data_IF_515526722038
#
_entry.id   IF_515526722038
#
_cell.length_a   1.000
_cell.length_b   1.000
_cell.length_c   1.000
_cell.angle_alpha   90.00
_cell.angle_beta   90.00
_cell.angle_gamma   90.00
#
_symmetry.space_group_name_H-M   'P 1'
#
loop_
_entity.id
_entity.type
_entity.pdbx_description
1 polymer ?
#
# COMPACT_ATOMS: atom_id res chain seq x y z
N UNK A 1 62.68 -36.66 -48.37
CA UNK A 1 61.49 -37.45 -49.04
C UNK A 1 60.40 -36.50 -47.51
N UNK A 2 60.84 -35.57 -47.59
CA UNK A 2 59.67 -34.47 -46.41
C UNK A 2 57.95 -34.32 -46.44
N UNK A 3 57.19 -35.42 -46.08
CA UNK A 3 56.15 -34.91 -46.33
C UNK A 3 55.21 -34.17 -45.38
N UNK A 4 54.77 -32.95 -46.11
CA UNK A 4 53.90 -31.82 -45.62
C UNK A 4 52.48 -32.42 -45.51
N UNK A 5 52.29 -32.46 -44.09
CA UNK A 5 50.66 -32.41 -43.35
C UNK A 5 50.11 -30.87 -43.15
N UNK A 6 49.17 -31.22 -44.09
CA UNK A 6 47.80 -30.02 -44.01
C UNK A 6 47.20 -30.44 -43.22
N UNK A 7 46.91 -29.09 -42.06
CA UNK A 7 45.68 -29.19 -41.25
C UNK A 7 45.06 -27.98 -41.56
N UNK A 8 43.75 -28.59 -42.03
CA UNK A 8 42.57 -28.21 -42.01
C UNK A 8 41.67 -27.22 -41.01
N UNK A 9 42.13 -26.00 -40.72
CA UNK A 9 41.08 -25.45 -39.75
C UNK A 9 39.47 -25.16 -39.87
N UNK A 10 38.54 -26.06 -39.64
CA UNK A 10 37.83 -25.59 -39.78
C UNK A 10 37.06 -24.82 -38.93
N UNK A 11 36.91 -23.77 -39.29
CA UNK A 11 36.07 -22.38 -38.01
C UNK A 11 34.92 -23.06 -38.32
N UNK A 12 34.24 -23.24 -36.88
CA UNK A 12 32.98 -23.49 -36.34
C UNK A 12 32.19 -22.17 -35.78
N UNK A 13 31.61 -21.44 -36.86
CA UNK A 13 31.48 -20.26 -36.30
C UNK A 13 29.48 -20.37 -35.96
N UNK A 14 29.47 -20.23 -34.32
CA UNK A 14 28.40 -20.47 -33.63
C UNK A 14 27.87 -19.47 -33.59
N UNK A 15 26.69 -18.92 -34.34
CA UNK A 15 25.55 -17.95 -34.53
C UNK A 15 25.02 -18.16 -33.48
N UNK A 16 25.27 -17.87 -32.16
CA UNK A 16 24.35 -17.17 -31.43
C UNK A 16 23.00 -16.29 -31.77
N UNK A 17 21.84 -17.02 -31.97
CA UNK A 17 20.75 -15.87 -31.94
C UNK A 17 20.09 -15.92 -31.02
N UNK A 18 20.70 -14.47 -30.55
CA UNK A 18 19.67 -14.05 -29.15
C UNK A 18 18.62 -14.00 -29.46
N UNK A 19 17.71 -14.85 -28.67
CA UNK A 19 16.25 -15.33 -28.69
C UNK A 19 16.43 -14.12 -27.50
N UNK A 20 15.91 -12.43 -27.70
CA UNK A 20 15.58 -11.91 -26.55
C UNK A 20 14.45 -12.36 -26.59
N UNK A 21 13.94 -13.09 -24.99
CA UNK A 21 12.94 -12.95 -24.51
C UNK A 21 11.92 -12.11 -24.53
N UNK A 22 10.94 -11.41 -25.60
CA UNK A 22 9.93 -10.38 -25.22
C UNK A 22 9.34 -10.75 -23.53
N UNK A 23 9.58 -10.04 -23.16
CA UNK A 23 8.43 -10.36 -21.56
C UNK A 23 7.73 -9.49 -22.21
N UNK A 24 6.54 -10.80 -22.07
CA UNK A 24 5.07 -10.79 -22.40
C UNK A 24 4.58 -10.00 -21.48
N UNK A 25 4.48 -8.42 -21.57
CA UNK A 25 4.23 -7.43 -20.85
C UNK A 25 2.66 -7.57 -20.78
N UNK A 26 1.72 -7.60 -19.10
CA UNK A 26 0.42 -7.72 -18.95
C UNK A 26 -0.05 -6.05 -19.77
N UNK A 27 -0.64 -5.93 -20.30
CA UNK A 27 -1.43 -4.82 -21.09
C UNK A 27 -2.90 -4.37 -20.54
N UNK A 28 -3.65 -5.54 -19.79
CA UNK A 28 -4.70 -4.90 -19.37
C UNK A 28 -4.57 -4.21 -17.92
N UNK A 29 -6.02 -4.08 -17.40
CA UNK A 29 -5.60 -3.30 -16.13
C UNK A 29 -5.02 -4.70 -14.74
N UNK A 30 -4.66 -3.79 -13.92
CA UNK A 30 -4.32 -5.20 -13.19
C UNK A 30 -5.15 -5.81 -12.48
N UNK A 31 -6.37 -5.24 -12.16
CA UNK A 31 -7.91 -5.81 -11.47
C UNK A 31 -9.13 -5.10 -12.44
N UNK A 32 -10.25 -5.70 -12.25
CA UNK A 32 -11.48 -5.20 -13.13
C UNK A 32 -12.23 -4.67 -11.51
N UNK A 33 -12.22 -3.06 -11.35
CA UNK A 33 -12.89 -2.29 -9.96
C UNK A 33 -14.35 -2.72 -10.17
N UNK A 34 -15.09 -2.65 -11.47
CA UNK A 34 -16.21 -2.67 -12.38
C UNK A 34 -17.50 -4.12 -11.23
N UNK A 35 -16.49 -5.08 -10.25
CA UNK A 35 -16.35 -6.30 -10.04
C UNK A 35 -17.17 -5.98 -8.51
N UNK A 36 -17.94 -4.55 -8.26
CA UNK A 36 -17.46 -4.07 -6.90
C UNK A 36 -16.64 -3.99 -5.79
N UNK A 37 -16.91 -3.92 -4.81
CA UNK A 37 -15.96 -3.81 -3.23
C UNK A 37 -16.14 -5.23 -3.12
N UNK A 38 -14.38 -4.95 -2.07
CA UNK A 38 -13.84 -6.68 -2.07
C UNK A 38 -14.57 -6.62 -0.59
N UNK A 39 -14.44 -8.05 -0.33
CA UNK A 39 -15.52 -8.91 0.91
C UNK A 39 -14.61 -9.70 1.29
N UNK A 40 -14.71 -10.20 2.90
CA UNK A 40 -14.09 -11.56 2.80
C UNK A 40 -15.34 -12.80 2.67
N UNK A 41 -14.65 -13.42 2.37
CA UNK A 41 -15.61 -14.77 1.31
C UNK A 41 -15.90 -15.21 2.76
N UNK A 42 -17.35 -15.86 2.55
CA UNK A 42 -18.52 -16.47 3.63
C UNK A 42 -17.90 -17.81 3.93
N UNK A 43 -16.66 -18.29 3.59
CA UNK A 43 -15.88 -19.61 3.89
C UNK A 43 -14.71 -18.91 5.25
N UNK A 44 -14.58 -17.44 5.08
CA UNK A 44 -13.47 -16.86 5.90
C UNK A 44 -12.14 -16.96 5.30
N UNK A 45 -12.02 -17.63 4.48
CA UNK A 45 -10.94 -18.27 3.83
C UNK A 45 -9.72 -17.26 2.68
N UNK A 46 -10.73 -16.57 2.06
CA UNK A 46 -9.79 -15.39 1.18
C UNK A 46 -10.97 -14.22 0.60
N UNK A 47 -10.39 -13.48 -0.09
CA UNK A 47 -11.07 -12.40 -0.28
C UNK A 47 -12.11 -12.44 -1.35
N UNK A 48 -13.09 -11.85 -1.87
CA UNK A 48 -13.53 -11.59 -3.03
C UNK A 48 -14.23 -10.69 -3.49
N UNK A 49 -14.60 -10.19 -4.72
CA UNK A 49 -15.47 -8.97 -4.89
C UNK A 49 -16.87 -9.33 -4.45
N UNK A 50 -18.02 -8.25 -4.56
CA UNK A 50 -19.18 -7.98 -3.92
C UNK A 50 -20.33 -9.18 -4.98
N UNK A 51 -19.50 -9.23 -6.46
CA UNK A 51 -20.00 -9.96 -7.86
C UNK A 51 -19.88 -11.91 -7.22
N UNK A 52 -19.28 -12.19 -6.18
CA UNK A 52 -18.41 -13.08 -5.95
C UNK A 52 -17.18 -13.52 -6.67
N UNK A 53 -16.48 -13.18 -7.79
CA UNK A 53 -15.31 -13.21 -7.91
C UNK A 53 -14.25 -13.41 -7.42
N UNK A 54 -13.44 -14.37 -7.13
CA UNK A 54 -12.73 -14.47 -5.78
C UNK A 54 -11.01 -12.98 -6.16
N UNK A 55 -10.84 -12.72 -5.55
CA UNK A 55 -9.58 -11.66 -5.43
C UNK A 55 -8.10 -12.26 -5.27
N UNK A 56 -7.35 -12.04 -6.22
CA UNK A 56 -6.09 -12.13 -5.82
C UNK A 56 -5.38 -11.03 -5.16
N UNK A 57 -4.60 -11.08 -3.59
CA UNK A 57 -4.03 -9.98 -3.31
C UNK A 57 -2.14 -10.40 -3.39
N UNK A 58 -2.43 -10.12 -4.64
CA UNK A 58 -0.62 -9.59 -4.84
C UNK A 58 -0.21 -8.63 -4.96
N UNK A 59 0.30 -8.29 -3.61
CA UNK A 59 1.11 -6.50 -2.57
C UNK A 59 2.75 -6.39 -3.17
N UNK A 60 2.53 -5.35 -3.31
CA UNK A 60 4.08 -5.01 -3.39
C UNK A 60 3.77 -3.67 -2.60
N UNK A 61 5.46 -3.40 -1.72
CA UNK A 61 5.72 -2.45 -0.34
C UNK A 61 6.07 -1.47 -0.83
N UNK A 62 5.53 -0.23 -0.72
CA UNK A 62 5.51 1.25 -1.33
C UNK A 62 5.76 2.04 0.03
N UNK A 63 6.01 1.95 1.17
CA UNK A 63 6.17 2.59 2.29
C UNK A 63 6.11 4.44 1.97
N UNK A 64 7.12 4.90 1.01
CA UNK A 64 7.16 6.07 1.08
C UNK A 64 7.25 6.57 -0.31
N UNK A 65 5.78 5.87 -0.98
CA UNK A 65 5.56 5.72 -2.70
C UNK A 65 4.72 7.43 -2.64
N UNK A 66 3.93 8.08 -1.56
CA UNK A 66 3.43 9.06 -1.03
C UNK A 66 3.89 10.50 -0.91
N UNK A 67 5.09 9.90 -0.05
CA UNK A 67 5.99 10.98 0.35
C UNK A 67 6.77 11.40 -0.52
N UNK A 68 7.98 10.44 -1.37
CA UNK A 68 8.84 10.65 -1.92
C UNK A 68 8.38 10.87 -3.53
N UNK A 69 7.59 10.06 -3.94
CA UNK A 69 7.90 9.96 -5.07
C UNK A 69 6.75 11.51 -6.09
N UNK A 70 7.14 11.65 -6.73
CA UNK A 70 6.12 13.05 -7.51
C UNK A 70 5.16 12.11 -8.49
N UNK A 71 4.30 12.96 -9.22
CA UNK A 71 3.13 12.86 -10.16
C UNK A 71 3.59 11.54 -11.12
N UNK A 72 4.92 12.21 -11.88
CA UNK A 72 5.63 10.85 -12.95
C UNK A 72 6.14 9.91 -12.34
N UNK A 73 6.50 9.96 -11.51
CA UNK A 73 7.32 8.81 -10.60
C UNK A 73 6.57 8.16 -9.85
N UNK A 74 5.42 8.46 -9.72
CA UNK A 74 4.33 8.01 -8.87
C UNK A 74 3.48 6.92 -10.21
N UNK A 75 3.16 7.19 -11.24
CA UNK A 75 2.71 6.82 -12.74
C UNK A 75 3.70 5.85 -13.32
N UNK A 76 4.85 6.27 -13.15
CA UNK A 76 6.05 5.34 -13.50
C UNK A 76 5.86 3.76 -12.80
N UNK A 77 6.09 4.38 -11.37
CA UNK A 77 5.94 2.68 -10.42
C UNK A 77 4.88 2.46 -10.91
N UNK A 78 3.06 2.78 -10.54
CA UNK A 78 2.18 2.48 -10.89
C UNK A 78 2.03 1.43 -11.99
N UNK A 79 2.42 1.99 -13.28
CA UNK A 79 2.78 0.95 -14.11
C UNK A 79 3.01 -0.14 -14.35
N UNK A 80 4.53 0.24 -13.55
CA UNK A 80 5.60 -1.07 -13.68
C UNK A 80 4.88 -1.98 -13.00
N UNK A 81 3.98 -1.75 -11.79
CA UNK A 81 3.77 -2.67 -10.92
C UNK A 81 2.32 -3.52 -11.70
N UNK A 82 1.66 -2.51 -12.18
CA UNK A 82 0.45 -3.24 -13.16
C UNK A 82 0.97 -4.02 -14.23
N UNK A 83 2.17 -4.05 -15.10
CA UNK A 83 2.46 -4.88 -15.75
C UNK A 83 3.25 -6.05 -15.34
N UNK A 84 3.65 -6.00 -14.17
CA UNK A 84 4.13 -7.13 -13.59
C UNK A 84 3.37 -8.04 -12.76
N UNK A 85 1.84 -7.44 -12.88
CA UNK A 85 0.54 -8.40 -12.43
C UNK A 85 0.57 -8.29 -11.51
N UNK A 86 0.92 -7.05 -10.28
CA UNK A 86 0.62 -6.80 -9.15
C UNK A 86 -0.85 -6.37 -8.88
N UNK A 87 -1.46 -6.65 -8.01
CA UNK A 87 -3.08 -6.26 -7.72
C UNK A 87 -3.29 -5.22 -6.73
N UNK A 88 -2.09 -5.02 -5.58
CA UNK A 88 -2.02 -4.44 -4.36
C UNK A 88 -0.82 -3.66 -4.24
N UNK A 89 -1.46 -2.48 -3.80
CA UNK A 89 0.14 -1.49 -3.74
C UNK A 89 -0.22 -0.89 -2.09
N UNK A 90 0.76 -1.20 -1.18
CA UNK A 90 0.85 -0.82 0.45
C UNK A 90 1.73 0.58 0.71
N UNK A 91 1.34 1.62 1.10
CA UNK A 91 1.79 2.76 1.18
C UNK A 91 1.38 3.10 2.44
N UNK A 92 2.04 4.49 2.91
CA UNK A 92 1.44 5.13 4.11
C UNK A 92 1.33 6.69 4.07
N UNK A 93 0.06 7.15 4.50
CA UNK A 93 0.21 8.74 4.68
C UNK A 93 1.31 9.77 5.43
N UNK A 94 1.11 8.95 6.95
CA UNK A 94 2.11 9.72 7.55
C UNK A 94 3.27 8.51 7.57
N UNK A 95 4.09 8.95 6.95
CA UNK A 95 5.49 7.73 7.18
C UNK A 95 6.54 8.02 7.96
N UNK A 96 7.40 6.93 8.23
CA UNK A 96 8.74 7.04 9.00
C UNK A 96 9.75 7.81 9.26
N UNK A 97 10.35 7.74 7.81
CA UNK A 97 11.21 8.15 7.63
C UNK A 97 11.94 9.54 7.29
N UNK A 98 10.52 10.46 7.15
CA UNK A 98 10.43 12.06 7.18
C UNK A 98 9.81 12.18 8.87
N UNK A 99 10.52 13.42 9.61
CA UNK A 99 10.28 14.11 10.76
C UNK A 99 9.50 14.87 10.50
N UNK A 100 7.99 14.37 9.44
CA UNK A 100 6.74 15.08 9.46
C UNK A 100 6.90 16.44 8.46
N UNK A 101 8.41 16.90 7.42
CA UNK A 101 8.70 17.69 7.03
C UNK A 101 7.69 17.81 5.51
N UNK A 102 8.18 18.23 4.68
CA UNK A 102 7.37 18.55 3.06
C UNK A 102 7.72 17.00 2.07
N UNK A 103 6.34 16.90 1.91
CA UNK A 103 6.41 15.82 0.68
C UNK A 103 7.47 16.27 -0.92
N UNK A 104 7.70 15.61 -1.35
CA UNK A 104 7.85 15.56 -2.77
C UNK A 104 8.07 16.65 -3.75
N UNK A 105 6.90 17.14 -3.61
CA UNK A 105 5.69 17.93 -3.88
C UNK A 105 5.33 19.97 -2.88
N UNK A 106 6.70 19.34 -2.01
CA UNK A 106 7.12 21.06 -1.42
C UNK A 106 5.61 20.90 -0.24
N UNK A 107 4.56 20.12 -0.02
CA UNK A 107 3.77 20.22 0.70
C UNK A 107 3.88 19.89 2.04
N UNK A 108 3.31 20.43 3.38
CA UNK A 108 3.87 19.89 4.76
C UNK A 108 2.69 18.40 4.77
N UNK A 109 2.78 17.69 5.67
CA UNK A 109 1.72 16.70 5.35
C UNK A 109 0.44 16.78 6.52
N UNK A 110 1.04 17.73 7.65
CA UNK A 110 0.16 18.73 8.80
C UNK A 110 0.57 19.86 8.99
N UNK A 111 -0.60 20.50 9.26
CA UNK A 111 -0.39 21.94 9.71
C UNK A 111 -0.31 22.35 10.77
N UNK A 112 1.29 23.09 11.10
CA UNK A 112 1.75 23.28 12.20
C UNK A 112 2.26 21.53 13.03
N UNK A 113 2.26 20.55 12.29
CA UNK A 113 2.32 18.99 12.57
C UNK A 113 0.97 19.02 13.84
N UNK A 114 0.16 19.60 13.19
CA UNK A 114 -1.14 18.99 14.24
C UNK A 114 -1.90 18.32 13.53
N UNK A 115 -2.36 16.87 13.98
CA UNK A 115 -3.18 15.88 13.22
C UNK A 115 -4.39 16.14 12.94
N UNK A 116 -4.89 17.27 13.69
CA UNK A 116 -6.75 17.56 13.37
C UNK A 116 -6.13 18.65 12.30
N UNK A 117 -5.57 18.97 11.92
CA UNK A 117 -5.57 20.22 10.36
C UNK A 117 -4.80 19.31 9.68
N UNK A 118 -4.73 18.55 8.75
CA UNK A 118 -4.36 17.70 7.45
C UNK A 118 -4.31 18.46 6.33
N UNK A 119 -3.13 19.01 6.02
CA UNK A 119 -2.89 19.85 4.97
C UNK A 119 -3.54 19.41 3.61
N UNK A 120 -4.53 20.74 2.80
CA UNK A 120 -5.06 20.18 1.67
C UNK A 120 -4.08 19.89 0.56
N UNK A 121 -3.01 20.66 0.63
CA UNK A 121 -2.13 20.44 -0.54
C UNK A 121 -1.78 18.48 -1.05
N UNK A 122 -0.85 18.52 0.65
CA UNK A 122 -0.33 17.42 0.36
C UNK A 122 -2.07 16.18 0.45
N UNK A 123 -2.98 16.09 0.97
CA UNK A 123 -4.07 15.05 0.79
C UNK A 123 -4.51 14.89 -0.36
N UNK A 124 -3.92 16.74 -1.57
CA UNK A 124 -4.91 16.52 -2.97
C UNK A 124 -3.20 15.64 -3.48
N UNK A 125 -2.38 15.04 -3.03
CA UNK A 125 -1.38 14.47 -3.96
C UNK A 125 -1.99 13.45 -3.42
N UNK A 126 -2.13 12.99 -2.20
CA UNK A 126 -2.84 11.74 -1.92
C UNK A 126 -4.00 11.24 -2.44
N UNK A 127 -5.05 11.90 -3.30
CA UNK A 127 -6.21 11.68 -3.40
C UNK A 127 -5.88 11.25 -5.01
N UNK A 128 -5.16 12.02 -5.64
CA UNK A 128 -4.09 11.44 -7.07
C UNK A 128 -3.19 10.13 -7.45
N UNK A 129 -2.30 9.78 -6.40
CA UNK A 129 -1.91 8.48 -6.41
C UNK A 129 -3.18 7.52 -6.05
N UNK A 130 -3.82 7.49 -5.55
CA UNK A 130 -5.12 6.76 -5.62
C UNK A 130 -5.72 7.04 -6.78
N UNK A 131 -6.13 7.47 -7.38
CA UNK A 131 -6.75 8.05 -8.40
C UNK A 131 -6.06 7.55 -9.74
N UNK A 132 -4.62 7.54 -9.72
CA UNK A 132 -4.01 6.40 -10.74
C UNK A 132 -3.83 5.21 -11.05
N UNK A 133 -3.99 5.02 -9.29
CA UNK A 133 -3.90 3.50 -8.91
C UNK A 133 -5.43 3.15 -9.48
N UNK A 134 -6.68 3.47 -9.45
CA UNK A 134 -7.61 3.14 -9.62
C UNK A 134 -7.87 2.88 -11.27
N UNK A 135 -7.01 3.99 -11.98
CA UNK A 135 -7.02 4.29 -13.41
C UNK A 135 -6.31 2.97 -13.88
N UNK A 136 -5.36 2.38 -13.35
CA UNK A 136 -4.78 1.24 -13.64
C UNK A 136 -4.55 0.05 -12.62
N UNK A 137 -6.63 -0.51 -12.52
CA UNK A 137 -7.10 -1.29 -12.08
C UNK A 137 -6.55 -2.13 -10.69
N UNK A 138 -5.37 -0.94 -10.04
CA UNK A 138 -4.75 -1.23 -8.77
C UNK A 138 -5.29 -0.74 -7.58
N UNK A 139 -5.35 -1.27 -6.60
CA UNK A 139 -5.78 -1.50 -5.03
C UNK A 139 -5.02 -0.87 -4.14
N UNK A 140 -4.98 0.32 -3.49
CA UNK A 140 -4.20 1.14 -2.52
C UNK A 140 -4.42 0.36 -1.21
N UNK A 141 -3.50 -0.09 -0.19
CA UNK A 141 -4.14 -0.68 0.84
C UNK A 141 -2.98 0.36 1.76
N UNK A 142 -3.41 1.33 1.86
CA UNK A 142 -3.29 2.25 2.70
C UNK A 142 -3.35 2.73 4.47
N UNK A 143 -2.25 2.76 4.82
CA UNK A 143 -1.61 3.21 6.36
C UNK A 143 -1.90 4.61 6.88
N UNK A 144 -2.98 5.02 7.45
CA UNK A 144 -3.16 6.72 7.81
C UNK A 144 -2.07 6.78 8.64
N UNK A 145 -1.39 6.41 9.09
CA UNK A 145 0.02 6.75 9.36
C UNK A 145 1.18 5.44 10.22
N UNK A 146 2.46 5.77 10.04
CA UNK A 146 3.08 4.46 10.56
C UNK A 146 3.34 4.51 12.10
N UNK A 147 4.04 3.55 12.47
CA UNK A 147 3.51 3.34 13.87
C UNK A 147 4.36 4.02 14.96
N UNK A 148 5.71 4.65 14.55
CA UNK A 148 6.47 5.81 15.38
C UNK A 148 5.71 6.74 15.81
N UNK A 149 4.26 7.20 14.80
CA UNK A 149 3.62 8.87 15.26
C UNK A 149 2.64 7.91 16.51
N UNK A 150 2.56 7.04 16.56
CA UNK A 150 1.85 6.58 18.23
C UNK A 150 2.71 6.10 18.83
N UNK A 151 3.54 5.51 18.56
CA UNK A 151 4.74 4.74 19.80
C UNK A 151 6.31 4.83 19.27
N UNK A 152 7.37 5.70 19.38
CA UNK A 152 8.30 6.31 18.83
C UNK A 152 9.23 5.02 18.66
N UNK A 153 9.91 4.16 19.62
CA UNK A 153 10.56 3.44 19.38
C UNK A 153 11.72 3.81 18.94
N UNK A 154 11.83 2.69 17.80
CA UNK A 154 12.92 3.01 17.07
C UNK A 154 13.17 3.95 15.52
N UNK A 155 11.64 4.42 15.85
CA UNK A 155 11.16 5.56 14.53
C UNK A 155 11.68 7.12 14.95
N UNK A 156 11.51 8.20 14.21
CA UNK A 156 11.65 9.10 14.33
C UNK A 156 10.57 9.83 15.08
N UNK A 157 9.14 9.61 15.02
CA UNK A 157 8.20 10.11 15.86
C UNK A 157 8.02 11.02 14.76
N UNK A 158 7.30 12.60 14.84
CA UNK A 158 6.77 12.86 16.91
C UNK A 158 5.59 11.98 16.81
N UNK A 159 5.76 11.66 18.56
CA UNK A 159 4.46 10.78 18.69
C UNK A 159 3.80 12.15 19.08
N UNK A 160 2.66 11.74 18.33
CA UNK A 160 1.27 12.89 17.80
C UNK A 160 -0.31 12.55 17.91
N UNK A 161 -0.49 11.28 18.10
CA UNK A 161 -1.84 10.33 18.35
C UNK A 161 -1.86 10.28 20.05
N UNK A 162 -3.28 10.80 20.11
CA UNK A 162 -4.17 10.19 21.22
C UNK A 162 -5.31 9.46 20.87
N UNK A 163 -6.05 8.76 21.64
CA UNK A 163 -7.67 8.15 21.20
C UNK A 163 -8.15 9.30 20.55
N UNK A 164 -8.76 10.43 21.40
CA UNK A 164 -9.42 11.50 21.04
C UNK A 164 -8.82 12.37 19.45
N UNK A 165 -7.81 12.14 19.18
CA UNK A 165 -7.32 13.02 17.91
C UNK A 165 -7.09 11.57 16.96
N UNK A 166 -6.62 10.42 17.09
CA UNK A 166 -6.73 9.35 16.11
C UNK A 166 -8.28 8.83 15.66
N UNK A 167 -9.39 9.09 16.35
CA UNK A 167 -10.60 8.85 15.40
C UNK A 167 -11.37 9.65 15.00
N UNK A 168 -11.14 11.35 15.35
CA UNK A 168 -10.89 12.49 14.91
C UNK A 168 -10.34 12.43 13.04
N UNK A 169 -8.70 11.78 13.23
CA UNK A 169 -8.59 12.41 11.84
C UNK A 169 -8.83 10.92 11.29
N UNK A 170 -9.13 9.33 12.17
CA UNK A 170 -9.94 8.02 11.48
C UNK A 170 -10.97 8.54 10.40
N UNK A 171 -11.91 9.66 11.18
CA UNK A 171 -13.18 9.56 11.08
C UNK A 171 -12.80 10.75 9.56
N UNK A 172 -12.33 11.34 9.41
CA UNK A 172 -12.09 12.53 8.75
C UNK A 172 -11.23 11.89 7.31
N UNK A 173 -10.54 10.62 7.45
CA UNK A 173 -9.96 9.75 6.19
C UNK A 173 -11.06 9.28 6.23
N UNK A 174 -11.46 8.72 6.43
CA UNK A 174 -13.13 7.51 6.58
C UNK A 174 -13.96 8.37 5.72
N UNK A 175 -14.45 9.95 5.83
CA UNK A 175 -15.13 10.71 5.02
C UNK A 175 -14.56 10.93 3.56
N UNK A 176 -13.53 11.17 3.48
CA UNK A 176 -12.64 11.46 2.64
C UNK A 176 -12.73 10.31 1.71
N UNK A 177 -12.36 9.34 1.80
CA UNK A 177 -11.98 8.00 0.50
C UNK A 177 -12.71 6.86 0.13
N UNK A 178 -14.39 7.27 1.54
CA UNK A 178 -15.29 6.44 1.79
C UNK A 178 -16.13 6.15 0.25
N UNK A 179 -15.44 6.54 -1.39
CA UNK A 179 -16.27 6.63 -1.97
C UNK A 179 -15.18 5.92 -3.28
N UNK A 180 -14.09 6.37 -2.81
CA UNK A 180 -12.79 5.59 -3.24
C UNK A 180 -12.64 4.05 -4.18
N UNK A 181 -13.09 3.50 -5.39
CA UNK A 181 -13.05 1.96 -5.89
C UNK A 181 -12.13 1.26 -5.64
N UNK A 182 -11.01 1.76 -4.88
CA UNK A 182 -9.80 0.76 -5.00
C UNK A 182 -8.83 1.08 -3.64
N UNK A 183 -9.66 1.06 -2.78
CA UNK A 183 -8.67 0.98 -1.35
C UNK A 183 -9.11 -0.14 -0.20
N UNK A 184 -8.39 -0.51 0.03
CA UNK A 184 -8.13 -1.38 1.57
C UNK A 184 -7.00 -0.25 2.98
N UNK A 185 -8.07 -0.32 4.00
CA UNK A 185 -7.28 0.01 5.11
C UNK A 185 -6.36 -0.85 6.02
N UNK A 186 -5.02 -0.13 6.41
CA UNK A 186 -4.29 -0.84 7.54
C UNK A 186 -4.37 -0.16 8.17
N UNK A 187 -4.71 -0.65 9.32
CA UNK A 187 -4.11 0.17 10.64
C UNK A 187 -2.74 0.00 11.33
N UNK A 188 -1.92 0.22 11.87
CA UNK A 188 -0.71 -0.01 12.57
C UNK A 188 0.64 0.24 11.87
N UNK A 189 1.60 -0.17 11.81
CA UNK A 189 2.86 0.12 11.66
C UNK A 189 4.15 -0.32 12.22
N UNK A 190 4.68 -1.34 12.20
CA UNK A 190 5.60 -2.14 13.24
C UNK A 190 6.08 -1.77 14.64
N UNK A 191 4.53 -1.68 14.77
CA UNK A 191 4.22 -1.68 16.62
C UNK A 191 3.17 -3.02 17.13
N UNK A 192 3.20 -2.98 18.59
CA UNK A 192 2.27 -4.17 18.89
C UNK A 192 1.13 -3.17 19.28
N UNK A 193 -0.39 -4.18 19.39
CA UNK A 193 -1.85 -3.21 19.80
C UNK A 193 -2.21 -3.56 21.23
N UNK A 194 -0.68 -3.44 22.16
CA UNK A 194 -1.11 -3.51 23.40
C UNK A 194 -0.77 -2.26 23.97
N UNK A 195 -0.98 -2.04 25.28
CA UNK A 195 -0.83 -1.07 26.03
C UNK A 195 -1.52 0.01 25.69
N UNK A 196 -1.44 1.18 26.05
CA UNK A 196 -1.74 2.61 24.99
C UNK A 196 -1.59 2.39 23.79
N UNK A 197 -0.95 1.89 22.88
CA UNK A 197 -1.01 1.34 21.55
C UNK A 197 -2.21 1.23 21.27
N UNK A 198 -2.85 0.18 22.02
CA UNK A 198 -4.42 -0.48 22.13
C UNK A 198 -5.25 0.63 21.83
N UNK A 199 -5.39 1.40 22.39
CA UNK A 199 -6.43 1.92 22.43
C UNK A 199 -6.91 3.52 21.53
N UNK A 200 -5.12 3.87 21.00
CA UNK A 200 -5.02 4.80 19.73
C UNK A 200 -5.20 3.91 18.73
N UNK A 201 -5.11 2.69 18.31
CA UNK A 201 -5.19 2.12 17.40
C UNK A 201 -6.81 1.56 16.94
N UNK A 202 -7.37 1.26 17.92
CA UNK A 202 -8.85 0.94 18.13
C UNK A 202 -9.24 2.27 17.71
N UNK A 203 -9.15 3.67 18.36
CA UNK A 203 -9.61 4.71 18.14
C UNK A 203 -9.56 4.67 16.41
N UNK A 204 -8.45 5.11 15.78
CA UNK A 204 -8.26 5.09 14.42
C UNK A 204 -9.30 4.42 13.44
N UNK A 205 -9.13 3.40 13.93
CA UNK A 205 -10.00 2.15 12.97
C UNK A 205 -11.12 2.72 13.28
N UNK A 206 -12.09 2.74 14.36
CA UNK A 206 -13.35 3.07 14.89
C UNK A 206 -14.17 4.40 14.20
N UNK A 207 -13.18 5.69 13.78
CA UNK A 207 -13.56 6.54 13.13
C UNK A 207 -13.15 6.25 12.25
N UNK A 208 -12.18 5.38 11.63
CA UNK A 208 -12.75 5.15 10.16
C UNK A 208 -14.43 4.66 9.69
N UNK A 209 -14.29 3.07 10.44
CA UNK A 209 -15.26 2.65 10.14
C UNK A 209 -16.37 3.29 10.77
N UNK A 210 -16.33 4.12 11.36
CA UNK A 210 -17.83 4.93 12.11
C UNK A 210 -18.74 5.27 10.44
N UNK A 211 -17.99 6.34 9.80
CA UNK A 211 -18.31 6.44 8.08
C UNK A 211 -18.10 5.65 7.10
N UNK A 212 -16.98 4.90 7.12
CA UNK A 212 -16.66 4.15 5.75
C UNK A 212 -17.14 2.72 6.01
N UNK A 213 -18.09 2.40 4.85
CA UNK A 213 -18.44 0.83 5.53
C UNK A 213 -18.12 -0.03 4.19
N UNK A 214 -17.29 0.59 3.43
CA UNK A 214 -16.95 0.24 1.80
C UNK A 214 -15.80 -0.65 1.86
N UNK A 215 -14.90 -0.19 2.67
CA UNK A 215 -13.84 -0.73 2.39
C UNK A 215 -13.25 -2.17 3.40
N UNK A 216 -12.62 -2.69 3.31
CA UNK A 216 -11.85 -4.02 4.07
C UNK A 216 -10.94 -3.42 4.98
N UNK A 217 -10.58 -3.79 6.17
CA UNK A 217 -9.63 -3.10 7.04
C UNK A 217 -9.01 -4.69 7.59
N UNK A 218 -7.48 -4.28 8.09
CA UNK A 218 -6.71 -5.08 8.70
C UNK A 218 -5.52 -4.16 9.52
N UNK A 219 -4.88 -4.80 10.17
CA UNK A 219 -4.03 -4.51 11.04
C UNK A 219 -2.23 -5.08 10.70
N UNK A 220 -1.24 -4.40 10.83
CA UNK A 220 0.22 -4.21 10.34
C UNK A 220 0.93 -4.40 11.64
N UNK A 221 0.88 -5.37 12.29
CA UNK A 221 1.70 -5.35 13.75
C UNK A 221 2.97 -5.57 12.89
N UNK A 222 4.06 -5.60 14.19
CA UNK A 222 5.50 -5.68 14.31
C UNK A 222 6.30 -7.18 13.91
N UNK A 223 6.88 -7.68 13.40
CA UNK A 223 7.24 -9.36 12.86
C UNK A 223 6.75 -10.32 13.94
N UNK A 224 6.33 -11.20 13.51
CA UNK A 224 6.43 -12.86 14.31
C UNK A 224 4.56 -12.77 14.82
N UNK A 225 3.65 -11.36 14.58
CA UNK A 225 2.86 -11.71 15.14
C UNK A 225 1.57 -11.19 13.93
N UNK A 226 0.73 -12.19 14.38
CA UNK A 226 -0.66 -11.53 13.20
C UNK A 226 -1.72 -10.61 13.69
N UNK A 227 -2.35 -9.56 12.86
CA UNK A 227 -3.38 -8.88 13.35
C UNK A 227 -4.34 -9.46 13.95
N UNK A 228 -4.41 -10.61 14.32
CA UNK A 228 -5.77 -11.08 15.49
C UNK A 228 -5.24 -11.30 16.34
N UNK A 229 -3.61 -11.39 16.82
CA UNK A 229 -3.12 -11.26 17.98
C UNK A 229 -3.59 -10.61 19.16
N UNK A 230 -4.12 -9.24 18.64
CA UNK A 230 -4.47 -8.35 19.62
C UNK A 230 -5.75 -7.96 19.16
N UNK A 231 -6.49 -7.94 17.64
CA UNK A 231 -7.82 -7.30 17.67
C UNK A 231 -8.61 -8.33 17.10
N UNK A 232 -8.43 -9.79 17.34
CA UNK A 232 -9.51 -10.73 17.12
C UNK A 232 -10.78 -10.21 17.41
N UNK A 233 -10.61 -9.65 18.30
CA UNK A 233 -12.24 -9.62 18.55
C UNK A 233 -12.90 -8.28 18.17
N UNK A 234 -12.21 -7.14 17.45
CA UNK A 234 -12.16 -6.02 17.26
C UNK A 234 -13.28 -5.89 16.06
N UNK A 235 -14.71 -5.28 16.06
CA UNK A 235 -15.53 -5.25 15.03
C UNK A 235 -15.20 -4.43 13.63
N UNK A 236 -13.79 -3.75 13.74
CA UNK A 236 -13.17 -3.63 12.55
C UNK A 236 -12.21 -4.44 11.71
N UNK A 237 -11.99 -5.13 12.63
CA UNK A 237 -11.12 -6.65 11.31
C UNK A 237 -11.14 -7.29 11.05
N UNK A 238 -11.19 -6.96 9.34
CA UNK A 238 -11.88 -7.63 8.10
C UNK A 238 -11.39 -9.20 8.37
N UNK A 239 -9.85 -9.25 7.95
CA UNK A 239 -8.76 -10.25 7.58
C UNK A 239 -7.72 -9.74 8.43
N UNK A 240 -6.62 -10.99 8.70
CA UNK A 240 -5.34 -10.88 8.65
C UNK A 240 -4.57 -10.66 7.47
#
# INVERSE_FOLDING_TARGET
MFKRFSICYILFMFCITGTSAQEDRWTGNATNLSKGNLRVNSSGRYLEYSDGTPFLYMGDTAWELISRLNDKETELYLENRREKGFTVIQTVILDELDDMDVSSNGEPKLIDGNIDKPAPGYFTHVDKVISLAAAKGLYIALLPTWGDKVDKQWGKGPEIFTPENAYRYGKWLGERYMNAPNLIWIIGGDRSGDGKNFAIWNALATGIKSVDKNHLMTYHPHGEHSSSFWFHNASWLDFN
#
